data_IF_810546978597
#
_entry.id   IF_810546978597
#
_cell.length_a   1.000
_cell.length_b   1.000
_cell.length_c   1.000
_cell.angle_alpha   90.00
_cell.angle_beta   90.00
_cell.angle_gamma   90.00
#
_symmetry.space_group_name_H-M   'P 1'
#
loop_
_entity.id
_entity.type
_entity.pdbx_description
1 polymer ?
#
# COMPACT_ATOMS: atom_id res chain seq x y z
N UNK A 1 -12.47 15.26 6.10
CA UNK A 1 -10.95 14.77 6.03
C UNK A 1 -10.61 14.95 4.75
N UNK A 2 -9.25 15.02 4.34
CA UNK A 2 -8.59 15.06 2.80
C UNK A 2 -8.79 13.96 2.39
N UNK A 3 -8.87 12.63 2.68
CA UNK A 3 -9.50 11.82 1.74
C UNK A 3 -10.95 11.96 1.26
N UNK A 4 -11.45 11.31 2.29
CA UNK A 4 -13.28 12.14 1.87
C UNK A 4 -13.10 13.20 0.82
N UNK A 5 -12.43 14.75 0.70
CA UNK A 5 -12.77 15.36 -0.32
C UNK A 5 -12.31 15.11 -1.18
N UNK A 6 -10.72 14.28 -1.48
CA UNK A 6 -10.48 13.97 -2.72
C UNK A 6 -11.30 12.38 -3.39
N UNK A 7 -12.05 11.70 -2.50
CA UNK A 7 -12.71 11.13 -3.00
C UNK A 7 -14.37 11.51 -3.55
N UNK A 8 -14.89 12.85 -3.07
CA UNK A 8 -15.63 13.67 -3.54
C UNK A 8 -15.34 14.42 -4.97
N UNK A 9 -13.83 14.42 -4.88
CA UNK A 9 -13.36 14.70 -6.00
C UNK A 9 -13.91 13.87 -7.50
N UNK A 10 -12.92 12.93 -7.22
CA UNK A 10 -13.12 11.32 -7.80
C UNK A 10 -14.77 11.61 -8.41
N UNK A 11 -15.02 11.42 -7.49
CA UNK A 11 -16.86 10.75 -8.06
C UNK A 11 -17.57 11.82 -8.62
N UNK A 12 -17.19 13.43 -8.18
CA UNK A 12 -17.62 14.54 -9.37
C UNK A 12 -16.82 14.20 -10.89
N UNK A 13 -15.12 14.11 -10.96
CA UNK A 13 -14.75 13.50 -12.37
C UNK A 13 -15.49 12.17 -12.93
N UNK A 14 -16.07 11.31 -12.16
CA UNK A 14 -16.80 10.07 -12.61
C UNK A 14 -18.19 10.88 -13.52
N UNK A 15 -18.74 12.21 -13.04
CA UNK A 15 -20.18 12.96 -13.27
C UNK A 15 -19.73 13.82 -14.54
N UNK A 16 -18.25 13.75 -14.90
CA UNK A 16 -18.10 14.50 -15.92
C UNK A 16 -16.91 15.88 -15.70
N UNK A 17 -16.84 16.26 -13.85
CA UNK A 17 -16.03 17.11 -14.20
C UNK A 17 -14.23 16.85 -14.19
N UNK A 18 -13.77 17.64 -14.95
CA UNK A 18 -12.46 16.94 -15.17
C UNK A 18 -11.82 17.42 -14.39
N UNK A 19 -10.45 16.78 -13.34
CA UNK A 19 -9.65 16.75 -12.50
C UNK A 19 -8.65 17.18 -13.37
N UNK A 20 -7.87 18.28 -13.02
CA UNK A 20 -6.44 18.42 -13.15
C UNK A 20 -5.68 18.05 -12.46
N UNK A 21 -4.27 17.89 -13.54
CA UNK A 21 -3.10 17.58 -12.58
C UNK A 21 -3.03 18.32 -11.14
N UNK A 22 -2.96 19.34 -10.99
CA UNK A 22 -2.59 20.01 -9.62
C UNK A 22 -3.41 19.46 -8.45
N UNK A 23 -5.02 19.07 -8.95
CA UNK A 23 -5.71 18.51 -7.74
C UNK A 23 -5.55 17.42 -7.81
N UNK A 24 -4.88 16.43 -8.41
CA UNK A 24 -4.47 14.97 -7.97
C UNK A 24 -3.03 15.22 -7.30
N UNK A 25 -1.98 16.42 -7.55
CA UNK A 25 -0.80 16.72 -6.85
C UNK A 25 -1.01 16.97 -5.53
N UNK A 26 -1.90 17.99 -5.44
CA UNK A 26 -2.01 18.24 -3.56
C UNK A 26 -2.82 17.32 -3.32
N UNK A 27 -3.39 16.37 -3.77
CA UNK A 27 -4.22 15.15 -3.23
C UNK A 27 -2.83 14.21 -2.28
N UNK A 28 -1.73 13.95 -3.49
CA UNK A 28 -0.85 13.31 -3.48
C UNK A 28 0.03 13.85 -1.91
N UNK A 29 0.15 15.26 -2.27
CA UNK A 29 0.80 16.07 -0.95
C UNK A 29 0.53 15.69 0.39
N UNK A 30 -0.96 16.16 0.26
CA UNK A 30 -1.68 16.16 1.66
C UNK A 30 -1.27 14.71 2.63
N UNK A 31 -2.06 13.31 1.30
CA UNK A 31 -1.66 12.07 1.54
C UNK A 31 -0.63 11.61 2.21
N UNK A 32 1.05 11.90 1.79
CA UNK A 32 2.15 12.07 2.30
C UNK A 32 2.06 12.87 3.71
N UNK A 33 1.80 13.79 3.98
CA UNK A 33 1.75 14.47 5.18
C UNK A 33 1.45 14.00 6.23
N UNK A 34 -0.09 13.20 5.69
CA UNK A 34 -0.98 11.95 6.42
C UNK A 34 -0.17 10.70 6.82
N UNK A 35 1.01 10.38 6.31
CA UNK A 35 1.29 9.16 6.12
C UNK A 35 0.31 8.47 5.46
N UNK A 36 -0.12 8.55 4.55
CA UNK A 36 -1.36 7.54 3.65
C UNK A 36 -0.33 7.60 2.46
N UNK A 37 0.90 6.69 2.44
CA UNK A 37 1.51 6.06 1.13
C UNK A 37 0.65 5.44 0.49
N UNK A 38 -0.04 4.50 0.47
CA UNK A 38 -0.97 4.14 -0.63
C UNK A 38 -1.53 4.93 -1.37
N UNK A 39 -2.38 5.91 -1.05
CA UNK A 39 -3.31 6.85 -1.17
C UNK A 39 -2.37 8.24 -2.13
N UNK A 40 -0.84 8.42 -1.22
CA UNK A 40 -0.33 9.12 -2.13
C UNK A 40 0.02 8.12 -3.41
N UNK A 41 0.67 7.18 -3.61
CA UNK A 41 0.66 6.28 -5.05
C UNK A 41 -0.09 6.57 -6.03
N UNK A 42 -1.10 6.37 -5.58
CA UNK A 42 -2.27 6.20 -6.13
C UNK A 42 -3.05 7.41 -6.64
N UNK A 43 -2.40 8.36 -6.15
CA UNK A 43 -2.52 10.04 -6.49
C UNK A 43 -1.99 10.53 -7.36
N UNK A 44 -0.39 10.39 -7.23
CA UNK A 44 0.40 10.48 -8.02
C UNK A 44 0.56 9.75 -9.44
N UNK A 45 -0.11 8.40 -9.08
CA UNK A 45 -0.27 7.64 -10.57
C UNK A 45 -1.47 8.63 -11.48
N UNK A 46 -1.97 9.16 -11.10
CA UNK A 46 -3.26 9.73 -11.69
C UNK A 46 -2.93 11.37 -12.02
N UNK A 47 -1.86 11.61 -11.21
CA UNK A 47 -1.40 13.20 -11.56
C UNK A 47 -0.82 13.01 -13.19
N UNK A 48 -0.30 11.81 -12.52
CA UNK A 48 0.94 11.47 -14.31
C UNK A 48 0.13 10.99 -15.27
N UNK A 49 -1.00 10.70 -15.28
CA UNK A 49 -2.43 9.68 -16.13
C UNK A 49 -2.84 11.53 -16.60
N UNK A 50 -2.76 12.42 -16.11
CA UNK A 50 -3.11 13.88 -16.46
C UNK A 50 -2.24 14.60 -17.42
N UNK A 51 -1.19 14.90 -16.75
CA UNK A 51 -0.06 14.88 -17.56
C UNK A 51 1.16 14.86 -16.73
N UNK A 52 1.90 14.12 -17.48
CA UNK A 52 2.95 13.42 -16.92
C UNK A 52 4.44 14.91 -16.59
N UNK A 53 4.68 14.52 -15.49
CA UNK A 53 6.05 15.68 -14.85
C UNK A 53 6.78 15.09 -14.28
N UNK A 54 8.14 16.01 -14.16
CA UNK A 54 9.70 15.90 -13.95
C UNK A 54 9.60 15.90 -12.07
N UNK A 55 8.44 16.44 -11.20
CA UNK A 55 8.10 16.37 -10.18
C UNK A 55 7.14 15.24 -9.65
N UNK A 56 6.02 14.88 -10.46
CA UNK A 56 5.27 13.53 -9.89
C UNK A 56 6.23 12.27 -10.26
N UNK A 57 6.77 12.02 -11.53
CA UNK A 57 7.49 11.40 -11.72
C UNK A 57 9.08 10.92 -10.69
N UNK A 58 9.63 12.52 -9.88
CA UNK A 58 10.41 11.92 -9.09
C UNK A 58 10.24 11.70 -7.51
N UNK A 59 9.15 11.91 -7.41
CA UNK A 59 7.98 11.50 -6.32
C UNK A 59 7.75 10.16 -6.41
N UNK A 60 7.25 9.53 -7.28
CA UNK A 60 7.06 7.99 -7.43
C UNK A 60 8.39 7.48 -7.37
N UNK A 61 9.21 7.72 -8.21
CA UNK A 61 10.58 6.87 -7.96
C UNK A 61 11.15 7.10 -6.62
N UNK A 62 10.97 8.31 -6.05
CA UNK A 62 11.34 7.51 -4.62
C UNK A 62 10.41 6.91 -3.63
N UNK A 63 9.07 7.08 -3.94
CA UNK A 63 8.49 6.11 -3.35
C UNK A 63 8.75 4.45 -3.38
N UNK A 64 9.50 4.39 -5.28
CA UNK A 64 9.84 3.07 -5.64
C UNK A 64 10.81 2.89 -4.99
N UNK A 65 11.62 3.34 -4.58
CA UNK A 65 13.15 3.40 -4.01
C UNK A 65 13.02 2.74 -2.26
N UNK A 66 11.75 3.22 -1.89
CA UNK A 66 11.26 3.57 -0.21
C UNK A 66 10.86 2.14 0.28
N UNK A 67 9.60 1.64 -1.11
CA UNK A 67 8.09 0.83 -1.17
C UNK A 67 7.88 -0.37 -2.26
N UNK A 68 7.52 -1.19 -2.04
CA UNK A 68 7.55 -1.73 -2.88
C UNK A 68 5.66 -2.56 -2.83
N UNK A 69 5.15 -2.62 -3.63
CA UNK A 69 3.81 -3.80 -3.88
C UNK A 69 3.70 -5.03 -3.04
N UNK A 70 2.60 -4.98 -2.65
CA UNK A 70 2.23 -6.66 -1.67
C UNK A 70 0.68 -6.57 -1.75
N UNK A 71 0.77 -8.20 -1.73
CA UNK A 71 -1.06 -8.43 -1.82
C UNK A 71 -0.32 -9.44 -0.52
N UNK A 72 -1.26 -9.27 0.30
CA UNK A 72 -1.26 -10.34 2.06
C UNK A 72 -2.72 -10.44 1.72
N UNK A 73 -3.34 -12.18 1.82
CA UNK A 73 -4.47 -12.76 1.94
C UNK A 73 -4.06 -13.83 3.15
N UNK A 74 -5.31 -13.31 3.91
CA UNK A 74 -5.35 -14.91 5.13
C UNK A 74 -6.64 -15.40 4.84
N UNK A 75 -6.86 -16.77 3.84
CA UNK A 75 -7.75 -17.58 3.57
C UNK A 75 -8.52 -17.84 4.68
N UNK A 76 -10.09 -18.18 4.53
CA UNK A 76 -11.01 -18.36 5.52
C UNK A 76 -10.50 -19.86 6.50
N UNK A 77 -9.80 -20.85 5.99
CA UNK A 77 -9.67 -22.28 6.23
C UNK A 77 -8.29 -21.95 7.48
N UNK A 78 -7.85 -20.53 7.08
CA UNK A 78 -6.24 -20.61 7.54
C UNK A 78 -6.23 -20.62 9.15
N UNK A 79 -6.14 -21.31 10.19
CA UNK A 79 -6.69 -21.52 11.22
C UNK A 79 -5.89 -20.89 12.71
N UNK A 80 -4.75 -20.29 12.46
CA UNK A 80 -3.71 -19.56 13.17
C UNK A 80 -3.57 -17.98 12.84
N UNK A 81 -2.80 -17.10 13.61
CA UNK A 81 -2.83 -16.06 13.73
C UNK A 81 -2.24 -15.34 12.88
N UNK A 82 -2.32 -14.67 12.24
CA UNK A 82 -1.89 -14.05 10.86
C UNK A 82 -1.37 -13.02 11.23
N UNK A 83 -0.25 -12.52 12.27
CA UNK A 83 0.25 -11.20 12.23
C UNK A 83 1.56 -11.20 11.20
N UNK A 84 1.77 -9.73 10.49
CA UNK A 84 2.75 -9.25 10.11
C UNK A 84 4.03 -8.93 10.68
N UNK A 85 5.09 -9.37 10.94
CA UNK A 85 6.26 -9.02 11.84
C UNK A 85 7.18 -8.58 10.39
N UNK A 86 7.65 -6.55 10.52
CA UNK A 86 8.78 -6.71 10.48
C UNK A 86 10.28 -6.99 11.40
N UNK A 87 11.00 -7.32 10.18
CA UNK A 87 12.55 -8.44 10.66
C UNK A 87 13.33 -7.29 10.98
N UNK A 88 13.29 -6.08 10.64
CA UNK A 88 14.50 -5.13 10.08
C UNK A 88 13.82 -3.74 11.43
N UNK A 89 15.00 -3.62 12.39
CA UNK A 89 14.72 -2.33 13.34
C UNK A 89 14.55 -0.97 12.85
N UNK A 90 15.22 -0.84 11.44
CA UNK A 90 15.76 0.79 11.32
C UNK A 90 14.44 1.67 11.00
N UNK A 91 12.89 1.23 10.97
CA UNK A 91 12.06 1.86 9.77
C UNK A 91 11.86 3.32 10.90
N UNK A 92 11.55 3.96 9.65
CA UNK A 92 11.52 5.84 10.25
C UNK A 92 9.72 5.42 10.45
N UNK A 93 9.58 6.89 11.58
CA UNK A 93 8.21 6.99 11.61
C UNK A 93 7.23 6.86 11.08
N UNK A 94 7.20 7.16 9.82
CA UNK A 94 6.38 6.70 8.45
C UNK A 94 6.23 5.73 8.46
N UNK A 95 7.28 4.95 8.14
CA UNK A 95 7.12 3.65 7.50
C UNK A 95 6.68 2.88 8.26
N UNK A 96 6.79 2.98 9.51
CA UNK A 96 5.95 2.05 10.97
C UNK A 96 4.51 2.22 10.87
N UNK A 97 3.68 3.68 10.86
CA UNK A 97 2.98 3.64 10.41
C UNK A 97 2.12 3.12 8.92
N UNK A 98 2.81 2.88 7.83
CA UNK A 98 2.10 1.95 6.83
C UNK A 98 2.18 0.39 7.58
N UNK A 99 3.20 0.05 7.88
CA UNK A 99 2.93 -1.41 8.82
C UNK A 99 1.87 -1.68 9.60
N UNK A 100 1.44 -0.46 10.22
CA UNK A 100 0.72 -0.60 11.24
C UNK A 100 -0.77 -0.85 10.86
N UNK A 101 -0.85 0.52 9.83
CA UNK A 101 -1.84 0.25 8.57
C UNK A 101 -2.18 -1.01 7.85
N UNK A 102 -0.81 -1.45 7.66
CA UNK A 102 -1.45 -3.16 6.98
C UNK A 102 -1.62 -3.95 7.70
N UNK A 103 -0.98 -3.93 9.04
CA UNK A 103 -1.72 -4.96 10.20
C UNK A 103 -2.95 -4.69 10.71
N UNK A 104 -3.68 -3.76 10.41
CA UNK A 104 -4.99 -3.27 10.67
C UNK A 104 -5.43 -3.85 9.49
N UNK A 105 -5.32 -3.71 8.48
CA UNK A 105 -5.99 -4.15 7.75
C UNK A 105 -5.89 -5.66 7.41
N UNK A 106 -4.93 -6.34 7.57
CA UNK A 106 -5.38 -7.41 7.91
C UNK A 106 -6.12 -8.45 9.02
N UNK A 107 -6.21 -7.44 10.53
CA UNK A 107 -6.87 -7.90 11.26
C UNK A 107 -8.29 -7.75 11.38
N UNK A 108 -8.50 -6.81 10.61
CA UNK A 108 -10.04 -6.33 10.29
C UNK A 108 -10.84 -6.97 8.81
N UNK A 109 -10.07 -7.22 7.89
CA UNK A 109 -10.43 -7.29 6.07
C UNK A 109 -9.99 -9.00 6.12
N UNK A 110 -8.82 -9.13 6.46
CA UNK A 110 -8.13 -10.71 6.34
C UNK A 110 -7.46 -10.39 4.93
N UNK A 111 -7.07 -9.08 4.34
CA UNK A 111 -6.72 -8.65 2.91
C UNK A 111 -6.17 -7.20 3.16
N UNK A 112 -4.93 -7.35 2.62
CA UNK A 112 -4.33 -5.84 2.46
C UNK A 112 -3.44 -5.88 0.94
N UNK A 113 -4.14 -4.51 0.32
CA UNK A 113 -3.30 -4.46 -1.64
C UNK A 113 -2.83 -3.33 -1.11
N UNK A 114 -1.45 -2.87 -1.49
CA UNK A 114 -1.00 -1.72 -1.22
C UNK A 114 0.83 -1.54 -1.13
N UNK A 115 1.07 -0.71 -0.52
CA UNK A 115 2.85 -0.74 -0.53
C UNK A 115 3.05 -1.27 1.01
N UNK A 116 4.32 -1.38 1.08
CA UNK A 116 5.26 -1.84 2.39
C UNK A 116 6.59 -1.16 1.87
N UNK A 117 7.33 -0.67 3.10
CA UNK A 117 8.21 -0.27 2.94
C UNK A 117 9.25 -1.25 2.44
N UNK A 118 10.02 -1.31 1.50
CA UNK A 118 11.15 -2.44 1.51
C UNK A 118 11.98 -3.36 2.52
N UNK A 119 12.04 -3.90 2.51
CA UNK A 119 12.64 -5.05 4.07
C UNK A 119 12.32 -6.34 3.98
N UNK A 120 12.42 -7.45 5.13
CA UNK A 120 12.46 -8.40 5.24
C UNK A 120 10.43 -8.32 6.86
N UNK A 121 10.31 -9.35 6.04
CA UNK A 121 8.56 -9.21 6.73
C UNK A 121 8.86 -11.33 7.03
N UNK A 122 7.69 -11.90 7.84
CA UNK A 122 7.46 -12.72 8.44
C UNK A 122 5.66 -12.34 8.56
N UNK A 123 4.89 -12.62 7.62
CA UNK A 123 3.56 -13.14 7.20
C UNK A 123 3.08 -14.41 8.24
N UNK A 124 2.34 -14.69 9.22
CA UNK A 124 2.26 -15.77 9.73
C UNK A 124 3.66 -16.61 9.88
N UNK A 125 3.56 -17.69 9.78
CA UNK A 125 5.00 -18.76 9.32
C UNK A 125 5.84 -18.16 8.42
N UNK A 126 5.40 -17.53 7.15
CA UNK A 126 5.77 -17.64 5.78
C UNK A 126 6.93 -16.32 6.11
N UNK A 127 7.99 -16.52 5.60
CA UNK A 127 9.19 -15.18 5.34
C UNK A 127 8.83 -14.88 3.99
N UNK A 128 9.23 -13.33 3.82
CA UNK A 128 9.41 -12.91 2.27
C UNK A 128 9.77 -11.13 2.43
N UNK A 129 10.36 -11.03 1.51
CA UNK A 129 11.37 -9.70 1.18
C UNK A 129 10.41 -9.03 0.51
N UNK A 130 10.23 -7.95 0.37
CA UNK A 130 9.43 -6.56 -0.22
C UNK A 130 10.62 -6.08 -1.21
N UNK A 131 11.10 -6.30 -2.30
CA UNK A 131 11.89 -5.35 -2.76
C UNK A 131 11.46 -4.18 -3.91
N UNK A 132 12.22 -3.44 -4.06
CA UNK A 132 11.37 -2.27 -5.14
C UNK A 132 10.84 -3.22 -6.84
N UNK A 133 9.40 -2.62 -6.91
CA UNK A 133 9.71 -3.10 -8.34
C UNK A 133 8.22 -3.84 -8.23
N UNK A 134 8.69 -5.71 -8.49
CA UNK A 134 7.61 -6.51 -8.57
C UNK A 134 6.29 -6.41 -7.74
N UNK A 135 5.26 -6.97 -7.75
CA UNK A 135 4.05 -7.22 -6.73
C UNK A 135 4.71 -8.78 -5.96
N UNK A 136 4.55 -8.45 -4.46
CA UNK A 136 4.95 -9.86 -3.79
C UNK A 136 3.72 -10.20 -3.48
N UNK A 137 2.90 -11.55 -3.78
CA UNK A 137 1.90 -12.24 -3.27
C UNK A 137 2.00 -12.76 -2.40
N UNK A 138 1.51 -13.22 -1.09
CA UNK A 138 1.16 -14.13 -0.03
C UNK A 138 -0.14 -14.63 0.40
N UNK A 139 -0.36 -15.43 0.28
CA UNK A 139 -1.57 -15.82 0.85
C UNK A 139 -1.51 -17.44 1.58
N UNK A 140 -1.87 -16.82 2.98
CA UNK A 140 -1.61 -18.40 4.18
C UNK A 140 -3.06 -19.12 3.97
N UNK A 141 -2.78 -20.31 4.05
CA UNK A 141 -4.09 -21.25 3.49
C UNK A 141 -3.40 -22.30 4.80
N UNK A 142 -4.79 -23.44 5.04
CA UNK A 142 -4.07 -24.25 6.00
C UNK A 142 -3.26 -25.50 4.99
N UNK A 143 -2.35 -26.01 5.17
CA UNK A 143 -1.55 -27.18 4.93
C UNK A 143 -2.88 -28.47 4.82
N UNK A 144 -3.01 -28.98 4.04
CA UNK A 144 -3.36 -30.25 4.37
C UNK A 144 -2.83 -31.60 3.66
N UNK A 145 -2.20 -31.85 5.43
CA UNK A 145 -1.15 -32.78 4.63
C UNK A 145 -1.89 -34.28 4.62
N UNK A 146 -2.13 -34.96 3.55
CA UNK A 146 -2.34 -36.39 3.36
C UNK A 146 -1.68 -37.11 3.97
N UNK A 147 -2.11 -38.13 4.53
CA UNK A 147 -1.51 -39.08 5.49
C UNK A 147 -1.68 -40.45 4.19
N UNK A 148 -0.55 -40.76 3.67
CA UNK A 148 -0.69 -42.02 2.82
C UNK A 148 -0.67 -43.31 3.83
#
# INVERSE_FOLDING_TARGET
GVDRAYESMIELSERGVKLRYDDHLLGAHAAKSLGHINNNWVRLNRANEVNPSEESFMMLATLAANYGPVHLRVKKNYDKEAILVAKDLGFMAEQRHVVEQCRKALADDREYMGLLPLGRYVFGDEPFDVIGGPLVEITLKKEIKYVY
#
